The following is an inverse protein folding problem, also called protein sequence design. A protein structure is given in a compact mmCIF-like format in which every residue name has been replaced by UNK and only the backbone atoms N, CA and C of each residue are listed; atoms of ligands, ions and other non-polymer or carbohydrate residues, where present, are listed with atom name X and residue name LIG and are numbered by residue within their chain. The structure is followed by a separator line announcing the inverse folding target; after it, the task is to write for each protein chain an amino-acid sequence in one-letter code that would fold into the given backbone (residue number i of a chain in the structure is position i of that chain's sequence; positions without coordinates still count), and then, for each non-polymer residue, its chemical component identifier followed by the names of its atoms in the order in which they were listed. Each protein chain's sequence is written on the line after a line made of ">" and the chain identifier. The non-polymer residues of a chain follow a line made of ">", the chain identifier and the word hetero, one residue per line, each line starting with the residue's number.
data_IF_745519086982
#
_entry.id   IF_745519086982
#
_cell.length_a   1.000
_cell.length_b   1.000
_cell.length_c   1.000
_cell.angle_alpha   90.00
_cell.angle_beta   90.00
_cell.angle_gamma   90.00
#
_symmetry.space_group_name_H-M   'P 1'
#
loop_
_entity.id
_entity.type
_entity.pdbx_description
1 polymer ?
#
# COMPACT_ATOMS: atom_id res chain seq x y z
N UNK A 1 38.00 3.45 -14.90
CA UNK A 1 36.83 2.39 -14.56
C UNK A 1 35.79 2.50 -13.02
N UNK A 2 35.11 3.88 -13.96
CA UNK A 2 34.21 3.87 -12.63
C UNK A 2 32.96 2.92 -12.63
N UNK A 3 33.50 2.07 -11.24
CA UNK A 3 32.43 1.24 -10.40
C UNK A 3 30.88 2.26 -10.95
N UNK A 4 30.01 1.97 -11.67
CA UNK A 4 28.91 2.44 -11.14
C UNK A 4 28.65 1.77 -10.15
N UNK A 5 28.10 2.52 -9.00
CA UNK A 5 27.70 2.09 -7.54
C UNK A 5 25.88 2.14 -7.92
N UNK A 6 26.06 0.85 -7.99
CA UNK A 6 24.21 0.29 -8.31
C UNK A 6 24.09 1.16 -6.66
N UNK A 7 23.80 2.21 -6.53
CA UNK A 7 22.67 2.21 -5.63
C UNK A 7 21.72 1.37 -5.02
N UNK A 8 22.34 0.55 -4.49
CA UNK A 8 21.02 -0.68 -3.99
C UNK A 8 19.48 0.34 -3.37
N UNK A 9 18.29 -0.41 -3.76
CA UNK A 9 17.60 0.96 -3.23
C UNK A 9 17.15 -0.87 -2.25
N UNK A 10 16.64 -0.58 -1.17
CA UNK A 10 15.42 -1.43 -0.34
C UNK A 10 14.51 -0.96 -0.29
N UNK A 11 13.58 -2.50 -0.60
CA UNK A 11 12.20 -2.36 -0.37
C UNK A 11 11.49 -2.25 1.44
N UNK A 12 12.59 -2.40 2.06
CA UNK A 12 12.25 -2.50 3.18
C UNK A 12 13.17 -1.49 3.99
N UNK A 13 13.55 -0.47 4.55
CA UNK A 13 13.93 0.05 5.58
C UNK A 13 14.92 -0.27 7.09
N UNK A 14 14.01 -1.51 7.12
CA UNK A 14 14.41 -2.36 8.37
C UNK A 14 16.10 -3.19 7.69
N UNK A 15 16.07 -3.07 6.39
CA UNK A 15 16.84 -3.70 5.76
C UNK A 15 18.46 -3.10 5.24
N UNK A 16 18.31 -1.49 6.25
CA UNK A 16 19.35 -0.66 5.68
C UNK A 16 20.49 -1.33 6.34
N UNK A 17 21.55 -1.56 6.22
CA UNK A 17 22.82 -1.45 7.07
C UNK A 17 23.37 -0.56 7.99
N UNK A 18 22.96 0.35 7.72
CA UNK A 18 23.27 1.68 8.79
C UNK A 18 22.04 2.48 8.64
N UNK A 19 20.86 2.28 9.52
CA UNK A 19 18.99 3.03 9.78
C UNK A 19 19.87 4.33 10.75
N UNK A 20 19.74 5.24 9.48
CA UNK A 20 19.73 6.95 10.11
C UNK A 20 19.30 7.91 9.41
N UNK A 21 18.87 8.76 9.07
CA UNK A 21 17.90 9.60 8.62
C UNK A 21 18.39 9.86 6.79
N UNK A 22 20.00 10.09 7.19
CA UNK A 22 20.17 10.23 5.99
C UNK A 22 20.28 9.12 5.10
N UNK A 23 20.78 8.18 4.93
CA UNK A 23 19.92 6.54 4.58
C UNK A 23 18.72 6.31 4.27
N UNK A 24 17.82 7.04 5.24
CA UNK A 24 16.50 6.65 5.19
C UNK A 24 16.34 7.73 3.63
N UNK A 25 16.25 8.92 3.97
CA UNK A 25 16.38 9.94 3.06
C UNK A 25 17.06 9.54 1.65
N UNK A 26 18.01 9.11 1.83
CA UNK A 26 18.89 8.79 0.60
C UNK A 26 17.75 7.57 -0.51
N UNK A 27 17.25 6.45 0.19
CA UNK A 27 16.92 5.44 0.01
C UNK A 27 15.39 5.60 -0.65
N UNK A 28 14.57 6.57 -0.16
CA UNK A 28 13.00 7.12 -0.52
C UNK A 28 13.48 7.89 -1.96
N UNK A 29 14.38 8.92 -1.74
CA UNK A 29 14.64 9.79 -3.01
C UNK A 29 15.03 8.80 -3.92
N UNK A 30 15.72 7.84 -3.79
CA UNK A 30 16.41 7.27 -4.97
C UNK A 30 15.04 6.16 -5.19
N UNK A 31 14.21 5.67 -4.85
CA UNK A 31 13.48 5.02 -5.43
C UNK A 31 12.00 5.59 -6.21
N UNK A 32 11.77 7.27 -5.14
CA UNK A 32 10.94 7.59 -5.80
C UNK A 32 11.80 8.15 -7.12
N UNK A 33 12.93 8.65 -7.41
CA UNK A 33 13.45 8.99 -8.72
C UNK A 33 12.99 7.49 -10.02
N UNK A 34 12.67 6.13 -9.38
CA UNK A 34 12.73 5.43 -10.49
C UNK A 34 11.09 4.88 -10.45
N UNK A 35 10.31 6.07 -9.71
CA UNK A 35 8.94 5.96 -9.92
C UNK A 35 7.93 4.64 -8.69
N UNK A 36 9.17 4.20 -7.95
CA UNK A 36 8.73 3.37 -6.84
C UNK A 36 8.01 4.69 -5.55
N UNK A 37 6.92 4.54 -5.47
CA UNK A 37 6.52 5.46 -4.18
C UNK A 37 6.36 4.69 -3.01
N UNK A 38 6.24 3.13 -3.28
CA UNK A 38 6.15 2.73 -1.41
C UNK A 38 7.17 2.35 -1.45
N UNK A 39 7.15 2.03 -0.15
CA UNK A 39 8.41 1.58 0.62
C UNK A 39 7.81 1.01 1.94
N UNK A 40 8.69 -0.26 2.35
CA UNK A 40 7.95 -1.16 4.03
C UNK A 40 8.96 -0.13 5.21
N UNK A 41 8.64 -0.25 5.97
CA UNK A 41 9.45 -0.31 7.18
C UNK A 41 8.63 -1.29 8.36
N UNK A 42 9.25 -2.77 8.24
CA UNK A 42 8.13 -3.64 9.03
C UNK A 42 6.74 -3.84 8.42
N UNK A 43 6.32 -4.09 9.57
CA UNK A 43 4.77 -3.75 9.02
C UNK A 43 3.85 -2.41 8.41
N UNK A 44 5.19 -1.13 8.49
CA UNK A 44 4.36 0.16 8.10
C UNK A 44 4.97 0.03 6.85
N UNK A 45 3.76 0.96 5.79
CA UNK A 45 3.89 0.90 4.43
C UNK A 45 4.01 2.62 4.15
N UNK A 46 4.99 3.26 3.99
CA UNK A 46 5.41 4.94 3.24
C UNK A 46 5.09 4.69 1.75
N UNK A 47 4.31 6.05 1.81
CA UNK A 47 3.62 6.68 0.57
C UNK A 47 3.97 7.31 0.34
N UNK A 48 5.00 7.91 -1.26
CA UNK A 48 5.26 9.43 -1.39
C UNK A 48 4.60 9.85 -2.57
N UNK A 49 3.81 11.10 -2.58
CA UNK A 49 3.01 11.12 -3.11
C UNK A 49 3.68 11.84 -4.76
N UNK A 50 3.35 10.88 -5.65
CA UNK A 50 3.79 10.94 -7.27
C UNK A 50 3.61 12.52 -8.03
N UNK A 51 2.49 12.76 -7.52
CA UNK A 51 1.54 13.81 -8.09
C UNK A 51 1.42 13.80 -9.52
N UNK A 52 1.04 12.20 -10.28
CA UNK A 52 0.75 11.97 -11.15
C UNK A 52 0.44 10.37 -11.64
N UNK A 53 -0.26 10.00 -12.72
CA UNK A 53 -0.77 8.77 -12.59
C UNK A 53 0.30 7.60 -12.48
N UNK A 54 0.32 6.32 -11.59
CA UNK A 54 1.24 5.50 -12.01
C UNK A 54 0.19 4.45 -12.43
N UNK A 55 0.59 3.32 -13.62
CA UNK A 55 0.28 2.41 -14.31
C UNK A 55 -0.02 0.91 -13.34
N UNK A 56 0.11 1.42 -11.86
CA UNK A 56 0.68 0.10 -10.91
C UNK A 56 -0.90 -0.17 -9.86
N UNK A 57 -1.90 0.67 -10.25
CA UNK A 57 -3.72 0.22 -10.00
C UNK A 57 -4.86 -0.31 -10.61
N UNK A 58 -3.98 -1.69 -11.52
CA UNK A 58 -4.72 -2.02 -12.69
C UNK A 58 -4.84 -3.52 -12.30
N UNK A 59 -5.79 -4.44 -12.71
CA UNK A 59 -6.92 -5.44 -12.34
C UNK A 59 -5.47 -6.71 -12.50
N UNK A 60 -4.49 -6.48 -12.88
CA UNK A 60 -2.93 -7.58 -12.43
C UNK A 60 -2.63 -7.29 -11.35
N UNK A 61 -2.56 -6.14 -11.06
CA UNK A 61 -2.12 -5.83 -9.73
C UNK A 61 -2.69 -6.34 -8.31
N UNK A 62 -3.98 -6.47 -8.68
CA UNK A 62 -5.07 -6.71 -7.73
C UNK A 62 -4.64 -8.45 -7.58
N UNK A 63 -4.61 -9.11 -9.10
CA UNK A 63 -4.38 -10.78 -8.96
C UNK A 63 -3.20 -11.18 -8.57
N UNK A 64 -1.99 -9.84 -8.62
CA UNK A 64 -0.56 -10.28 -8.08
C UNK A 64 -0.24 -10.18 -6.32
N UNK A 65 -1.07 -9.41 -6.19
CA UNK A 65 -0.61 -9.34 -4.69
C UNK A 65 -2.07 -9.96 -3.65
N UNK A 66 -2.69 -10.77 -4.40
CA UNK A 66 -3.94 -11.56 -3.80
C UNK A 66 -2.96 -12.88 -2.89
N UNK A 67 -2.97 -13.09 -1.56
CA UNK A 67 -2.64 -13.99 -0.84
C UNK A 67 -1.36 -14.18 -0.92
N UNK A 68 -0.69 -13.12 -0.52
CA UNK A 68 0.61 -12.95 -0.20
C UNK A 68 1.01 -12.68 1.01
N UNK A 69 2.03 -13.12 1.33
CA UNK A 69 2.35 -12.65 3.17
C UNK A 69 3.18 -11.20 2.21
N UNK A 70 3.17 -10.52 3.82
CA UNK A 70 4.04 -9.04 3.57
C UNK A 70 5.80 -8.93 3.24
N UNK A 71 6.09 -8.41 2.36
CA UNK A 71 7.26 -8.41 1.91
C UNK A 71 7.71 -9.62 0.95
N UNK A 72 7.11 -10.50 0.68
CA UNK A 72 7.17 -11.23 -0.86
C UNK A 72 7.34 -10.34 -1.97
N UNK A 73 6.70 -9.76 -1.85
CA UNK A 73 6.41 -8.86 -3.50
C UNK A 73 7.17 -7.58 -3.09
N UNK A 74 6.91 -6.85 -3.85
CA UNK A 74 7.72 -5.27 -3.82
C UNK A 74 6.45 -4.97 -3.12
N UNK A 75 6.83 -3.81 -2.20
CA UNK A 75 6.11 -2.63 -1.44
C UNK A 75 4.67 -2.15 -2.56
N UNK A 76 3.67 -2.12 -1.57
CA UNK A 76 2.80 -1.75 -2.29
C UNK A 76 1.41 -1.83 -0.99
N UNK A 77 -0.13 -1.01 -1.56
CA UNK A 77 -1.06 -0.93 -0.87
C UNK A 77 -1.58 -2.16 -1.06
N UNK A 78 -1.69 -3.04 -1.62
CA UNK A 78 -2.73 -3.91 -2.16
C UNK A 78 -2.01 -5.38 -1.01
N UNK A 79 -0.43 -5.20 -1.00
CA UNK A 79 -0.08 -5.63 -0.12
C UNK A 79 -0.66 -6.04 1.48
N UNK A 80 -0.94 -4.36 1.73
CA UNK A 80 -1.51 -4.22 3.54
C UNK A 80 -2.95 -4.43 3.17
N UNK A 81 -3.85 -4.16 1.84
CA UNK A 81 -5.15 -5.20 2.05
C UNK A 81 -4.82 -6.11 2.31
N UNK A 82 -4.20 -7.30 1.32
CA UNK A 82 -4.24 -8.37 1.50
C UNK A 82 -4.05 -9.00 3.00
N UNK A 83 -3.37 -8.53 3.40
CA UNK A 83 -2.72 -9.24 4.57
C UNK A 83 -3.76 -8.90 5.87
N UNK A 84 -4.02 -7.22 5.97
CA UNK A 84 -5.37 -7.16 6.61
C UNK A 84 -6.66 -7.67 6.72
N UNK A 85 -7.50 -8.17 5.06
CA UNK A 85 -8.35 -8.74 4.58
C UNK A 85 -8.20 -10.40 5.35
N UNK A 86 -6.79 -11.11 5.03
CA UNK A 86 -6.58 -12.38 5.23
C UNK A 86 -6.06 -12.57 6.65
N UNK A 87 -5.72 -12.02 7.67
CA UNK A 87 -5.78 -11.38 9.14
C UNK A 87 -7.68 -11.35 9.34
N UNK A 88 -8.38 -11.00 8.97
CA UNK A 88 -9.58 -10.58 9.41
C UNK A 88 -10.26 -11.78 9.54
N UNK A 89 -9.93 -12.80 7.89
CA UNK A 89 -10.68 -14.16 7.79
C UNK A 89 -9.92 -15.13 8.90
N UNK A 90 -9.33 -15.63 8.92
CA UNK A 90 -8.02 -16.17 9.64
C UNK A 90 -8.76 -16.16 11.32
N UNK A 91 -8.35 -14.84 11.90
CA UNK A 91 -8.45 -14.74 13.36
C UNK A 91 -9.67 -14.24 13.80
N UNK A 92 -10.62 -13.98 12.79
CA UNK A 92 -12.10 -13.67 13.11
C UNK A 92 -12.36 -12.22 13.83
N UNK A 93 -11.18 -11.34 13.70
CA UNK A 93 -11.32 -10.47 14.19
C UNK A 93 -11.24 -8.80 13.68
N UNK A 94 -11.42 -8.06 14.03
CA UNK A 94 -11.72 -6.70 13.45
C UNK A 94 -10.81 -6.58 13.20
N UNK A 95 -10.25 -5.43 11.73
CA UNK A 95 -9.19 -5.02 11.67
C UNK A 95 -9.06 -3.50 11.22
N UNK A 96 -7.93 -2.81 11.74
CA UNK A 96 -7.91 -1.23 11.38
C UNK A 96 -6.81 -0.90 10.78
N UNK A 97 -6.75 -0.43 9.96
CA UNK A 97 -5.91 0.50 8.94
C UNK A 97 -5.80 1.83 9.05
N UNK A 98 -4.69 2.22 9.49
CA UNK A 98 -4.56 3.33 9.86
C UNK A 98 -3.54 4.63 8.92
N UNK A 99 -4.24 5.19 8.38
CA UNK A 99 -3.76 6.34 7.07
C UNK A 99 -2.87 7.89 8.19
N UNK A 100 -1.98 7.80 7.62
CA UNK A 100 -1.41 9.05 8.40
C UNK A 100 -0.60 10.17 7.69
N UNK A 101 -0.48 11.46 7.71
CA UNK A 101 0.27 11.87 7.25
C UNK A 101 -0.13 13.55 6.68
N UNK A 102 0.35 14.37 6.13
CA UNK A 102 0.45 15.92 6.10
C UNK A 102 -1.05 16.38 5.08
N UNK A 103 -1.70 17.65 4.95
CA UNK A 103 -2.15 17.80 4.04
C UNK A 103 -1.49 17.77 2.75
N UNK A 104 -2.29 16.85 1.42
CA UNK A 104 -2.29 16.64 0.24
C UNK A 104 -1.14 15.63 0.20
N UNK A 105 -0.40 14.96 1.43
CA UNK A 105 0.33 13.89 1.00
C UNK A 105 -0.33 12.65 0.54
N UNK A 106 -1.69 12.89 -0.40
CA UNK A 106 -2.44 11.67 -0.94
C UNK A 106 -3.15 10.37 -0.05
N UNK A 107 -3.21 10.89 1.43
CA UNK A 107 -4.12 10.16 2.60
C UNK A 107 -5.34 9.50 1.73
N UNK A 108 -6.46 10.72 1.17
CA UNK A 108 -7.36 10.17 0.62
C UNK A 108 -7.32 9.27 -0.64
N UNK A 109 -6.36 9.64 -1.56
CA UNK A 109 -6.42 8.63 -2.74
C UNK A 109 -5.61 7.20 -2.26
N UNK A 110 -4.87 6.86 -1.48
CA UNK A 110 -4.37 5.68 -0.45
C UNK A 110 -5.77 4.90 0.11
N UNK A 111 -6.50 5.85 0.83
CA UNK A 111 -7.90 4.92 1.39
C UNK A 111 -8.56 4.75 -0.15
N UNK A 112 -8.99 5.33 -1.04
CA UNK A 112 -9.73 4.98 -1.92
C UNK A 112 -9.36 3.56 -2.83
N UNK A 113 -7.68 3.78 -3.11
CA UNK A 113 -6.83 2.51 -3.46
C UNK A 113 -7.09 0.86 -2.47
N UNK A 114 -7.32 1.02 -0.88
CA UNK A 114 -7.29 0.15 -0.45
C UNK A 114 -8.85 -0.36 -0.12
N UNK A 115 -9.79 0.39 -0.60
CA UNK A 115 -11.64 0.33 -0.33
C UNK A 115 -11.29 -0.28 -1.91
N UNK A 116 -10.86 -0.15 -3.10
CA UNK A 116 -11.51 -0.65 -4.05
C UNK A 116 -10.66 -2.18 -4.04
N UNK A 117 -9.45 -2.41 -3.59
CA UNK A 117 -8.78 -3.53 -3.57
C UNK A 117 -9.76 -4.03 -2.58
N UNK A 118 -10.21 -3.82 -1.13
CA UNK A 118 -10.99 -4.68 -0.38
C UNK A 118 -11.97 -5.28 -0.86
N UNK A 119 -12.97 -4.55 -1.48
CA UNK A 119 -14.11 -5.05 -2.83
C UNK A 119 -13.57 -5.51 -3.32
N UNK A 120 -12.50 -6.08 -4.29
CA UNK A 120 -12.25 -7.07 -5.24
C UNK A 120 -11.96 -7.97 -4.49
N UNK A 121 -11.96 -8.32 -3.37
CA UNK A 121 -10.88 -9.53 -2.55
C UNK A 121 -12.66 -10.21 -2.06
N UNK A 122 -13.37 -9.06 -1.32
CA UNK A 122 -14.62 -9.91 -0.72
C UNK A 122 -15.53 -10.12 -2.12
N UNK A 123 -15.66 -9.81 -3.18
CA UNK A 123 -16.28 -10.49 -4.68
C UNK A 123 -15.89 -11.60 -5.08
N UNK A 124 -14.55 -12.06 -5.07
CA UNK A 124 -14.07 -13.40 -4.96
C UNK A 124 -14.23 -14.73 -3.88
N UNK A 125 -14.42 -13.98 -2.13
CA UNK A 125 -15.05 -14.52 -1.46
C UNK A 125 -16.37 -14.75 -1.16
N UNK A 126 -17.76 -15.44 -1.93
CA UNK A 126 -18.52 -15.54 -1.83
C UNK A 126 -19.24 -15.56 -0.54
N UNK A 127 -18.92 -14.84 0.17
CA UNK A 127 -19.64 -14.49 1.64
C UNK A 127 -20.89 -13.65 2.12
N UNK A 128 -22.18 -14.21 1.71
CA UNK A 128 -23.40 -13.42 1.58
C UNK A 128 -23.69 -11.81 2.67
N UNK A 129 -22.04 -11.44 3.07
CA UNK A 129 -22.97 -10.78 4.11
C UNK A 129 -22.02 -9.27 4.51
N UNK A 130 -20.97 -9.04 3.81
CA UNK A 130 -19.44 -8.13 3.60
C UNK A 130 -19.75 -7.36 3.05
N UNK A 131 -20.93 -7.17 1.49
CA UNK A 131 -21.11 -6.60 0.89
C UNK A 131 -22.07 -4.79 0.92
N UNK A 132 -23.44 -4.95 2.43
CA UNK A 132 -23.90 -4.36 2.64
C UNK A 132 -23.00 -3.38 4.10
N UNK A 133 -21.57 -3.83 4.51
CA UNK A 133 -20.82 -2.87 5.12
C UNK A 133 -19.93 -1.55 4.48
N UNK A 134 -19.29 -2.15 3.19
CA UNK A 134 -18.23 -1.48 2.14
C UNK A 134 -19.27 -0.47 1.66
N UNK A 135 -20.39 -0.84 1.15
CA UNK A 135 -21.05 -0.24 0.39
C UNK A 135 -21.63 1.05 0.88
N UNK A 136 -21.95 0.98 2.16
CA UNK A 136 -22.61 2.17 3.37
C UNK A 136 -21.59 3.16 3.10
N UNK A 137 -20.14 3.31 2.97
CA UNK A 137 -19.06 4.16 2.56
C UNK A 137 -19.37 4.80 1.36
N UNK A 138 -19.47 4.07 0.52
CA UNK A 138 -19.27 4.58 -1.00
C UNK A 138 -20.12 6.22 -1.04
N UNK A 139 -21.16 6.45 -0.68
CA UNK A 139 -22.08 7.57 -0.27
C UNK A 139 -21.57 9.03 0.85
N UNK A 140 -21.16 8.24 1.67
CA UNK A 140 -20.70 9.16 2.79
C UNK A 140 -19.09 9.21 2.67
N UNK A 141 -18.03 8.47 2.15
CA UNK A 141 -16.90 9.14 1.14
C UNK A 141 -16.60 10.55 0.01
N UNK A 142 -17.97 10.36 -0.80
CA UNK A 142 -18.14 11.03 -1.90
C UNK A 142 -18.81 12.33 -1.34
N UNK A 143 -19.84 12.75 -0.44
CA UNK A 143 -20.04 13.99 -0.38
C UNK A 143 -19.53 14.84 0.61
N UNK A 144 -18.17 14.53 0.86
CA UNK A 144 -16.94 15.30 1.44
C UNK A 144 -15.79 15.67 0.75
N UNK A 145 -15.83 15.28 -0.28
CA UNK A 145 -15.06 15.82 -1.85
C UNK A 145 -16.21 16.81 -2.74
N UNK A 146 -17.17 17.12 -2.79
CA UNK A 146 -17.56 18.15 -3.60
C UNK A 146 -17.76 19.41 -2.67
#
# INVERSE_FOLDING_TARGET
>A
MESEIVTKDYDDLCSLPDLNEKTLLENLRNRFKQEKIYTYVGSILIVINPFKFLPIYNPKYVKMYDNHQLGKLEPHIYAVADVAYHAMLQRRKNQCIVISGESGSGKTQSTNFLIHHLTALSQKGFVSGVEQIILGAGPVLEVRLK
#
